data_IF_996246231298
#
_entry.id   IF_996246231298
#
_cell.length_a   1.000
_cell.length_b   1.000
_cell.length_c   1.000
_cell.angle_alpha   90.00
_cell.angle_beta   90.00
_cell.angle_gamma   90.00
#
_symmetry.space_group_name_H-M   'P 1'
#
loop_
_entity.id
_entity.type
_entity.pdbx_description
1 polymer ?
#
# COMPACT_ATOMS: atom_id res chain seq x y z
N UNK A 1 -2.03 -81.91 -20.95
CA UNK A 1 -3.59 -80.58 -21.26
C UNK A 1 -2.90 -79.32 -20.30
N UNK A 2 -3.32 -77.85 -20.91
CA UNK A 2 -2.42 -76.93 -20.59
C UNK A 2 -1.15 -76.60 -20.66
N UNK A 3 -0.20 -75.98 -21.59
CA UNK A 3 -0.14 -74.58 -22.41
C UNK A 3 0.45 -73.95 -21.45
N UNK A 4 1.33 -73.00 -22.39
CA UNK A 4 1.56 -71.67 -22.49
C UNK A 4 3.02 -70.99 -21.23
N UNK A 5 4.32 -70.77 -21.70
CA UNK A 5 4.50 -69.24 -22.48
C UNK A 5 4.36 -68.39 -21.55
N UNK A 6 5.24 -67.09 -21.77
CA UNK A 6 6.31 -67.13 -22.17
C UNK A 6 6.50 -65.66 -21.43
N UNK A 7 8.20 -64.95 -21.05
CA UNK A 7 8.43 -63.81 -21.22
C UNK A 7 8.76 -62.64 -20.02
N UNK A 8 10.30 -62.15 -20.10
CA UNK A 8 10.44 -61.43 -19.57
C UNK A 8 9.91 -59.68 -19.35
N UNK A 9 10.16 -58.90 -18.43
CA UNK A 9 10.27 -57.66 -18.92
C UNK A 9 11.20 -56.89 -17.67
N UNK A 10 11.91 -56.98 -18.37
CA UNK A 10 13.11 -55.49 -17.79
C UNK A 10 12.26 -54.02 -17.54
N UNK A 11 11.70 -53.98 -16.32
CA UNK A 11 11.15 -52.57 -16.40
C UNK A 11 12.53 -51.71 -15.96
N UNK A 12 13.15 -50.41 -16.92
CA UNK A 12 13.56 -49.35 -16.69
C UNK A 12 13.11 -48.33 -15.81
N UNK A 13 13.04 -48.09 -14.57
CA UNK A 13 12.49 -46.80 -13.90
C UNK A 13 13.30 -45.75 -14.47
N UNK A 14 12.73 -44.72 -15.61
CA UNK A 14 13.26 -43.95 -15.76
C UNK A 14 12.85 -42.64 -14.57
N UNK A 15 13.99 -41.73 -13.97
CA UNK A 15 13.66 -40.80 -12.89
C UNK A 15 13.17 -39.83 -13.93
N UNK A 16 11.88 -39.43 -13.11
CA UNK A 16 10.99 -38.37 -13.72
C UNK A 16 11.98 -37.25 -13.24
N UNK A 17 11.95 -36.77 -14.17
CA UNK A 17 12.95 -35.29 -13.82
C UNK A 17 11.65 -34.31 -13.57
N UNK A 18 11.49 -33.78 -12.16
CA UNK A 18 10.52 -33.24 -11.70
C UNK A 18 11.36 -31.88 -12.11
N UNK A 19 10.78 -30.97 -13.02
CA UNK A 19 11.03 -29.29 -12.96
C UNK A 19 10.90 -28.96 -11.94
N UNK A 20 11.29 -28.80 -10.81
CA UNK A 20 11.24 -27.25 -9.49
C UNK A 20 10.59 -26.07 -10.23
N UNK A 21 9.53 -26.18 -10.42
CA UNK A 21 9.08 -24.59 -11.18
C UNK A 21 9.34 -23.94 -10.04
N UNK A 22 10.30 -23.26 -10.10
CA UNK A 22 10.88 -21.67 -9.50
C UNK A 22 10.11 -20.84 -9.91
N UNK A 23 9.21 -20.66 -9.18
CA UNK A 23 7.97 -19.90 -9.29
C UNK A 23 8.32 -18.32 -9.50
N UNK A 24 9.55 -17.93 -10.34
CA UNK A 24 10.05 -16.49 -10.31
C UNK A 24 8.65 -15.56 -10.39
N UNK A 25 7.30 -15.89 -9.93
CA UNK A 25 6.42 -14.75 -10.24
C UNK A 25 7.01 -13.74 -9.27
N UNK A 26 6.59 -12.39 -9.43
CA UNK A 26 6.85 -10.77 -8.91
C UNK A 26 5.49 -11.25 -8.31
N UNK A 27 5.53 -10.82 -6.83
CA UNK A 27 4.54 -10.93 -6.25
C UNK A 27 3.27 -9.77 -6.19
N UNK A 28 3.72 -8.92 -7.42
CA UNK A 28 3.06 -7.80 -7.89
C UNK A 28 1.98 -7.48 -8.76
N UNK A 29 1.96 -8.15 -9.59
CA UNK A 29 0.56 -8.31 -10.93
C UNK A 29 -0.63 -8.26 -10.55
N UNK A 30 -0.73 -7.97 -9.07
CA UNK A 30 -2.27 -7.57 -8.88
C UNK A 30 -2.59 -5.99 -8.22
N UNK A 31 -2.04 -5.42 -8.66
CA UNK A 31 -2.29 -3.71 -8.68
C UNK A 31 -2.81 -3.58 -9.80
N UNK A 32 -3.31 -4.34 -10.74
CA UNK A 32 -4.05 -3.81 -12.13
C UNK A 32 -5.26 -3.26 -12.10
N UNK A 33 -5.63 -3.32 -10.93
CA UNK A 33 -7.64 -2.94 -10.66
C UNK A 33 -6.96 -1.22 -10.44
N UNK A 34 -6.17 -0.85 -9.44
CA UNK A 34 -5.93 0.36 -8.79
C UNK A 34 -5.00 0.89 -9.91
N UNK A 35 -4.62 0.77 -11.01
CA UNK A 35 -4.58 0.82 -12.25
C UNK A 35 -4.84 2.64 -13.05
N UNK A 36 -6.20 3.14 -12.48
CA UNK A 36 -6.42 4.19 -12.59
C UNK A 36 -6.37 4.98 -11.94
N UNK A 37 -5.98 5.07 -10.52
CA UNK A 37 -5.52 6.38 -9.77
C UNK A 37 -4.02 6.31 -9.28
N UNK A 38 -3.34 7.24 -9.04
CA UNK A 38 -2.16 7.20 -8.72
C UNK A 38 -2.11 7.32 -7.45
N UNK A 39 -1.07 6.38 -6.60
CA UNK A 39 -0.43 6.85 -5.42
C UNK A 39 -0.54 8.26 -5.02
N UNK A 40 -1.21 8.69 -4.27
CA UNK A 40 -0.75 10.48 -4.10
C UNK A 40 -0.04 10.42 -2.59
N UNK A 41 0.77 10.72 -2.30
CA UNK A 41 1.80 10.46 -1.02
C UNK A 41 1.60 12.33 -0.46
N UNK A 42 0.84 12.68 0.08
CA UNK A 42 1.09 14.11 0.69
C UNK A 42 2.34 13.84 1.96
N UNK A 43 2.91 15.55 1.59
CA UNK A 43 3.80 15.78 3.25
C UNK A 43 3.54 17.29 3.08
N UNK A 44 3.94 17.46 3.76
CA UNK A 44 3.57 19.19 4.38
C UNK A 44 5.23 19.79 4.15
N UNK A 45 4.79 21.17 3.60
CA UNK A 45 5.84 22.35 3.11
C UNK A 45 6.82 22.46 4.07
N UNK A 46 5.97 22.85 5.14
CA UNK A 46 6.30 23.91 6.64
C UNK A 46 7.15 22.80 7.46
N UNK A 47 7.43 21.56 7.29
CA UNK A 47 7.99 20.61 7.89
C UNK A 47 9.95 19.85 7.00
N UNK A 48 10.45 20.50 7.63
CA UNK A 48 11.52 20.10 6.93
C UNK A 48 11.98 18.73 7.22
N UNK A 49 12.66 18.28 5.59
CA UNK A 49 12.67 16.97 5.24
C UNK A 49 11.63 16.39 4.94
N UNK A 50 10.06 16.48 5.14
CA UNK A 50 9.19 15.66 4.63
C UNK A 50 8.79 15.34 3.20
N UNK A 51 8.84 16.48 2.64
CA UNK A 51 9.20 16.26 1.26
C UNK A 51 10.10 15.90 0.17
N UNK A 52 11.65 15.63 0.81
CA UNK A 52 12.54 15.06 0.11
C UNK A 52 12.23 13.45 1.06
N UNK A 53 11.64 13.04 2.30
CA UNK A 53 11.19 11.73 2.85
C UNK A 53 10.21 11.50 1.74
N UNK A 54 9.21 12.53 1.41
CA UNK A 54 8.37 11.46 0.35
C UNK A 54 8.50 11.66 -0.63
N UNK A 55 9.16 12.57 -1.53
CA UNK A 55 10.07 12.22 -2.61
C UNK A 55 10.91 10.76 -2.64
N UNK A 56 11.73 10.46 -1.51
CA UNK A 56 12.03 9.27 -1.57
C UNK A 56 11.41 8.18 -1.82
N UNK A 57 10.61 7.68 -0.99
CA UNK A 57 9.73 7.28 -0.95
C UNK A 57 8.49 6.61 -1.82
N UNK A 58 7.87 7.78 -3.02
CA UNK A 58 7.45 7.64 -3.70
C UNK A 58 8.23 7.32 -5.30
N UNK A 59 9.56 7.31 -5.62
CA UNK A 59 10.15 6.92 -5.95
C UNK A 59 10.67 5.73 -5.92
N UNK A 60 10.81 5.13 -5.28
CA UNK A 60 11.13 3.23 -4.35
C UNK A 60 9.79 3.47 -5.01
N UNK A 61 8.46 3.44 -4.60
CA UNK A 61 6.85 2.80 -5.04
C UNK A 61 7.05 2.84 -6.59
N UNK A 62 7.17 3.88 -6.98
CA UNK A 62 6.97 3.70 -8.36
C UNK A 62 8.04 3.00 -9.11
N UNK A 63 9.29 2.49 -8.56
CA UNK A 63 10.42 1.74 -8.72
C UNK A 63 9.82 0.10 -8.57
N UNK A 64 8.98 -0.01 -7.35
CA UNK A 64 8.82 -1.43 -6.52
C UNK A 64 7.13 -1.66 -6.99
N UNK A 65 6.95 -0.76 -7.13
CA UNK A 65 5.24 -0.96 -7.37
C UNK A 65 5.29 -0.34 -8.48
N UNK A 66 5.85 -0.44 -9.70
CA UNK A 66 4.96 0.17 -10.86
C UNK A 66 3.81 0.75 -11.27
N UNK A 67 2.21 -0.06 -10.94
CA UNK A 67 1.41 0.01 -11.13
C UNK A 67 0.75 0.88 -10.06
N UNK A 68 1.65 1.27 -9.15
CA UNK A 68 0.64 2.40 -7.96
C UNK A 68 1.17 3.75 -8.61
N UNK A 69 2.05 3.91 -9.29
CA UNK A 69 2.25 5.33 -10.02
C UNK A 69 1.96 6.45 -8.98
N UNK A 70 2.76 5.74 -7.65
CA UNK A 70 3.15 6.52 -6.88
C UNK A 70 3.94 8.08 -7.09
N UNK A 71 3.17 9.20 -6.47
CA UNK A 71 3.55 10.52 -6.41
C UNK A 71 3.62 11.30 -5.37
N UNK A 72 4.37 12.10 -5.49
CA UNK A 72 4.33 13.20 -3.91
C UNK A 72 3.73 14.18 -4.63
N UNK A 73 2.62 14.63 -3.71
CA UNK A 73 1.93 16.20 -3.29
C UNK A 73 2.68 17.33 -1.85
N UNK A 74 2.35 18.02 -2.21
CA UNK A 74 2.88 19.08 -1.09
C UNK A 74 1.52 20.15 -0.67
N UNK A 75 1.42 19.94 1.00
CA UNK A 75 0.46 21.14 1.44
C UNK A 75 1.30 22.53 1.74
N UNK A 76 0.64 23.43 1.34
CA UNK A 76 1.37 24.70 1.79
C UNK A 76 1.93 24.86 3.16
N UNK A 77 0.62 24.80 4.03
CA UNK A 77 0.28 24.34 5.39
C UNK A 77 -0.45 23.00 5.91
N UNK A 78 -0.03 23.28 7.08
CA UNK A 78 -0.10 21.85 8.13
C UNK A 78 -2.05 22.03 7.96
N UNK A 79 -2.73 22.83 8.17
CA UNK A 79 -4.14 23.43 7.71
C UNK A 79 -4.65 22.49 6.87
N UNK A 80 -3.96 22.80 5.55
CA UNK A 80 -4.56 22.11 4.22
C UNK A 80 -3.92 20.34 4.17
N UNK A 81 -3.21 19.92 4.92
CA UNK A 81 -3.04 18.87 5.83
C UNK A 81 -4.18 17.96 5.94
N UNK A 82 -4.43 18.48 7.22
CA UNK A 82 -6.44 18.19 7.72
C UNK A 82 -7.10 18.23 7.28
N UNK A 83 -7.01 19.49 5.99
CA UNK A 83 -8.42 19.30 5.03
C UNK A 83 -8.50 18.31 4.11
N UNK A 84 -7.04 18.43 3.31
CA UNK A 84 -7.10 17.05 2.74
C UNK A 84 -7.26 15.20 3.11
N UNK A 85 -7.25 15.23 4.21
CA UNK A 85 -6.96 14.04 4.74
C UNK A 85 -8.09 13.80 5.65
N UNK A 86 -9.04 14.61 5.94
CA UNK A 86 -10.21 14.63 6.56
C UNK A 86 -11.42 14.43 5.44
N UNK A 87 -11.39 15.48 4.27
CA UNK A 87 -12.62 15.48 3.35
C UNK A 87 -12.14 14.33 2.33
N UNK A 88 -11.26 13.08 2.12
CA UNK A 88 -10.69 12.41 1.83
C UNK A 88 -10.25 12.64 0.29
N UNK A 89 -9.93 13.68 -0.11
CA UNK A 89 -9.48 13.82 -0.89
C UNK A 89 -7.99 13.89 -1.18
N UNK A 90 -7.31 13.42 -0.34
CA UNK A 90 -6.06 12.25 -0.22
C UNK A 90 -6.02 11.26 1.34
N UNK A 91 -5.82 9.85 0.75
CA UNK A 91 -5.11 8.96 1.28
C UNK A 91 -4.24 8.37 2.36
N UNK A 92 -2.98 9.04 1.96
CA UNK A 92 -1.36 8.77 2.03
C UNK A 92 -0.90 9.85 2.65
N UNK A 93 -0.45 9.97 3.71
CA UNK A 93 0.73 11.23 3.95
C UNK A 93 1.97 10.72 4.43
N UNK A 94 3.13 11.15 4.53
CA UNK A 94 4.25 11.53 5.19
C UNK A 94 4.15 12.66 6.16
N UNK A 95 4.35 12.24 7.72
CA UNK A 95 3.94 13.46 8.79
C UNK A 95 5.04 13.24 9.51
N UNK A 96 5.28 13.69 10.45
CA UNK A 96 5.55 14.15 11.95
C UNK A 96 4.95 13.39 12.96
N UNK A 97 5.39 12.23 13.86
CA UNK A 97 4.95 11.73 14.82
C UNK A 97 3.91 12.24 15.73
N UNK A 98 4.36 13.47 15.96
CA UNK A 98 3.38 14.56 16.42
C UNK A 98 1.88 15.35 15.96
N UNK A 99 1.92 15.20 14.35
CA UNK A 99 0.97 15.73 13.77
C UNK A 99 0.47 14.45 13.32
N UNK A 100 0.54 13.52 13.33
CA UNK A 100 0.06 12.64 12.69
C UNK A 100 -0.85 11.80 14.49
N UNK A 101 -0.23 11.75 15.53
CA UNK A 101 -0.84 11.56 16.21
C UNK A 101 -2.37 12.95 16.99
N UNK A 102 -1.62 13.78 16.27
CA UNK A 102 -2.83 15.46 16.70
C UNK A 102 -3.76 15.10 15.73
N UNK A 103 -3.60 14.69 14.65
CA UNK A 103 -4.46 14.64 13.47
C UNK A 103 -5.69 13.47 14.23
N UNK A 104 -4.99 12.15 14.50
CA UNK A 104 -6.00 11.49 14.82
C UNK A 104 -6.68 11.79 16.25
N UNK A 105 -6.42 12.38 17.21
CA UNK A 105 -7.16 12.58 18.17
C UNK A 105 -7.65 14.16 17.96
N UNK A 106 -7.84 14.48 16.97
CA UNK A 106 -8.46 15.96 16.81
C UNK A 106 -7.86 17.09 17.85
N UNK A 107 -6.73 16.96 17.97
CA UNK A 107 -6.06 18.05 19.05
C UNK A 107 -5.70 19.08 18.12
N UNK A 108 -5.19 19.87 19.06
CA UNK A 108 -4.54 21.29 18.44
C UNK A 108 -3.52 20.87 17.68
N UNK A 109 -3.51 21.59 16.75
CA UNK A 109 -4.50 22.64 15.97
C UNK A 109 -5.41 22.33 14.96
N UNK A 110 -5.61 20.92 15.25
CA UNK A 110 -6.69 20.72 13.86
C UNK A 110 -7.81 20.17 15.12
N UNK A 111 -8.49 20.98 15.95
CA UNK A 111 -9.64 20.61 16.50
C UNK A 111 -10.88 21.14 15.97
N UNK A 112 -10.38 21.86 14.61
CA UNK A 112 -11.59 22.70 13.66
C UNK A 112 -12.22 21.25 12.72
N UNK A 113 -11.27 20.10 12.69
CA UNK A 113 -11.68 19.48 11.73
C UNK A 113 -11.87 17.73 12.07
N UNK A 114 -11.87 17.97 13.73
CA UNK A 114 -12.27 16.67 14.57
C UNK A 114 -11.09 15.42 14.14
N UNK A 115 -11.41 14.40 14.76
CA UNK A 115 -10.71 13.38 14.69
C UNK A 115 -10.72 12.80 13.23
N UNK A 116 -9.10 12.34 12.67
CA UNK A 116 -9.18 12.00 11.73
C UNK A 116 -9.29 10.35 11.76
N UNK A 117 -9.79 9.33 11.17
CA UNK A 117 -9.41 7.93 11.62
C UNK A 117 -7.94 7.57 10.52
N UNK A 118 -6.65 7.66 11.54
CA UNK A 118 -5.15 7.21 11.06
C UNK A 118 -4.90 5.92 11.15
N UNK A 119 -4.22 4.98 10.41
CA UNK A 119 -3.69 4.13 10.51
C UNK A 119 -2.10 4.14 9.76
N UNK A 120 -1.23 3.44 10.56
CA UNK A 120 0.24 3.40 10.47
C UNK A 120 -0.05 2.40 9.37
N UNK A 121 1.36 3.10 8.37
CA UNK A 121 1.64 1.89 7.01
C UNK A 121 3.32 1.27 7.52
N UNK A 122 4.13 2.78 7.87
CA UNK A 122 5.56 2.44 8.45
C UNK A 122 5.82 3.51 8.65
N UNK A 123 7.06 3.24 9.72
CA UNK A 123 7.97 4.48 10.26
C UNK A 123 9.30 4.74 10.02
N UNK A 124 9.25 5.75 10.03
CA UNK A 124 11.07 6.28 9.65
C UNK A 124 10.82 7.30 10.74
N UNK A 125 12.44 7.13 12.01
CA UNK A 125 12.98 8.35 12.54
C UNK A 125 11.25 9.10 13.74
N UNK A 126 11.38 10.03 12.97
CA UNK A 126 10.58 11.21 13.18
C UNK A 126 9.31 11.22 12.79
N UNK A 127 9.04 10.07 11.84
CA UNK A 127 7.91 10.90 10.72
C UNK A 127 7.29 9.10 10.55
N UNK A 128 5.62 9.25 10.45
CA UNK A 128 4.72 8.21 9.97
C UNK A 128 4.75 8.52 8.81
N UNK A 129 4.61 7.14 8.08
CA UNK A 129 3.87 6.99 7.15
C UNK A 129 2.27 6.39 7.23
N UNK A 130 1.47 7.54 7.05
CA UNK A 130 -0.24 6.73 7.51
C UNK A 130 -1.13 7.07 6.77
N UNK A 131 -1.99 6.34 6.55
CA UNK A 131 -2.89 6.03 5.70
C UNK A 131 -4.50 6.58 6.63
N UNK A 132 -5.66 6.94 5.34
CA UNK A 132 -6.88 7.04 6.31
C UNK A 132 -7.32 5.54 5.79
N UNK A 133 -8.31 5.21 7.03
CA UNK A 133 -9.30 4.33 7.58
C UNK A 133 -10.18 3.58 6.12
N UNK A 134 -10.09 4.79 4.73
CA UNK A 134 -10.64 3.83 3.53
C UNK A 134 -9.21 4.04 2.51
N UNK A 135 -8.60 3.89 2.98
CA UNK A 135 -7.19 2.97 2.09
C UNK A 135 -7.30 1.49 2.10
N UNK A 136 -7.35 1.19 0.67
CA UNK A 136 -7.71 -0.75 0.88
C UNK A 136 -6.69 -1.39 1.33
N UNK A 137 -6.70 -2.40 2.21
CA UNK A 137 -6.02 -3.13 3.18
C UNK A 137 -4.72 -3.87 2.05
N UNK A 138 -5.43 -4.45 1.04
CA UNK A 138 -4.71 -4.82 0.07
C UNK A 138 -3.62 -4.22 -0.60
N UNK A 139 -3.71 -2.92 -0.74
CA UNK A 139 -2.77 -1.83 -0.68
C UNK A 139 -2.11 -1.81 0.18
N UNK A 140 -2.24 -1.47 0.91
CA UNK A 140 -1.44 -1.59 2.38
C UNK A 140 -0.92 -2.65 2.48
N UNK A 141 -1.36 -3.96 2.66
CA UNK A 141 -0.55 -5.44 2.52
C UNK A 141 0.51 -5.17 1.45
N UNK A 142 0.74 -4.73 0.40
CA UNK A 142 1.06 -4.43 -0.80
C UNK A 142 2.40 -3.36 -0.50
N UNK A 143 2.37 -2.78 0.42
CA UNK A 143 2.70 -1.58 0.58
C UNK A 143 3.84 -2.19 1.60
N UNK A 144 3.58 -2.83 2.44
CA UNK A 144 4.11 -3.67 3.71
C UNK A 144 5.43 -4.60 3.39
N UNK A 145 4.77 -5.30 2.24
CA UNK A 145 5.80 -6.61 1.49
C UNK A 145 6.54 -5.65 0.81
N UNK A 146 6.36 -4.84 -0.04
CA UNK A 146 7.58 -4.28 -0.61
C UNK A 146 8.58 -3.50 -0.21
N UNK A 147 7.91 -2.73 1.44
CA UNK A 147 8.89 -2.19 2.21
C UNK A 147 9.68 -3.43 2.94
N UNK A 148 9.20 -4.67 3.32
CA UNK A 148 10.24 -5.71 4.03
C UNK A 148 11.27 -5.91 2.76
N UNK A 149 10.80 -6.35 1.81
CA UNK A 149 11.79 -6.88 0.51
C UNK A 149 12.61 -6.09 0.32
N UNK A 150 12.37 -4.84 0.50
CA UNK A 150 13.96 -4.29 0.17
C UNK A 150 13.93 -3.03 1.53
N UNK A 151 14.08 -3.60 2.72
CA UNK A 151 14.47 -3.15 4.07
C UNK A 151 15.61 -2.42 3.72
N UNK A 152 15.66 -0.91 4.18
CA UNK A 152 16.62 0.02 4.38
C UNK A 152 17.00 0.88 2.91
N UNK A 153 15.73 0.75 1.67
CA UNK A 153 16.23 1.45 0.51
C UNK A 153 15.33 2.55 0.66
N UNK A 154 14.00 2.53 1.41
CA UNK A 154 12.97 3.80 1.31
C UNK A 154 13.02 4.45 2.52
N UNK A 155 14.05 4.46 3.21
CA UNK A 155 13.69 5.13 4.65
C UNK A 155 13.25 4.57 5.66
N UNK A 156 12.15 3.62 5.54
CA UNK A 156 10.94 3.67 6.08
C UNK A 156 11.26 1.61 6.74
N UNK A 157 10.17 1.76 7.89
CA UNK A 157 10.83 0.02 8.05
C UNK A 157 9.56 -0.06 8.98
N UNK A 158 8.69 -1.22 8.69
CA UNK A 158 7.63 -1.63 9.54
C UNK A 158 7.77 -1.49 10.91
N UNK A 159 6.34 -1.12 11.67
CA UNK A 159 6.16 -1.63 12.89
C UNK A 159 5.35 -3.06 13.42
N UNK A 160 6.32 -3.55 14.48
CA UNK A 160 6.02 -4.77 14.73
C UNK A 160 4.63 -4.45 15.98
N UNK A 161 4.60 -3.13 16.56
CA UNK A 161 3.92 -3.80 17.39
C UNK A 161 2.90 -2.91 17.50
N UNK A 162 1.36 -3.61 17.66
CA UNK A 162 0.19 -2.65 17.62
C UNK A 162 -0.23 -1.29 18.18
N UNK A 163 0.66 -1.13 19.30
CA UNK A 163 0.46 -0.46 20.76
C UNK A 163 0.89 0.97 20.13
N UNK A 164 1.03 1.46 18.99
CA UNK A 164 1.27 2.60 18.10
C UNK A 164 -0.50 3.42 18.25
N UNK A 165 -0.26 4.63 17.92
CA UNK A 165 -1.04 5.71 18.26
C UNK A 165 -0.77 6.81 16.99
N UNK A 166 -1.59 6.62 15.64
CA UNK A 166 -2.44 5.98 15.15
C UNK A 166 -1.99 4.84 15.37
N UNK A 167 -3.04 3.42 15.42
CA UNK A 167 -2.89 1.99 15.35
C UNK A 167 -2.41 1.43 13.86
N UNK A 168 -1.98 0.05 13.79
CA UNK A 168 -1.36 -0.19 12.62
C UNK A 168 -2.59 -0.53 11.15
N UNK A 169 -2.18 -0.18 10.12
CA UNK A 169 -3.15 -0.65 9.23
C UNK A 169 -3.56 -2.29 9.33
N UNK A 170 -4.86 -2.81 9.28
CA UNK A 170 -4.98 -3.87 9.29
C UNK A 170 -4.33 -5.03 7.87
N UNK A 171 -4.11 -4.11 6.58
CA UNK A 171 -3.49 -4.94 5.92
C UNK A 171 -1.95 -4.92 5.89
N UNK A 172 -1.79 -3.89 6.69
CA UNK A 172 -0.11 -4.09 7.22
C UNK A 172 -0.01 -5.33 8.44
N UNK A 173 -0.76 -5.41 9.14
CA UNK A 173 -0.84 -6.44 10.06
C UNK A 173 -1.22 -7.72 9.60
N UNK A 174 -1.94 -7.18 8.80
CA UNK A 174 -1.50 -9.22 8.36
C UNK A 174 -0.38 -9.63 7.63
N UNK A 175 0.20 -8.80 7.30
CA UNK A 175 1.54 -9.22 5.93
C UNK A 175 2.06 -9.82 6.99
N UNK A 176 2.69 -8.71 8.45
CA UNK A 176 2.97 -9.15 9.59
C UNK A 176 2.92 -10.41 9.97
N UNK A 177 1.46 -10.96 10.17
CA UNK A 177 1.46 -12.36 10.79
C UNK A 177 1.16 -13.22 9.43
N UNK A 178 1.96 -12.62 8.50
CA UNK A 178 1.92 -14.16 7.51
C UNK A 178 0.41 -14.48 6.88
N UNK A 179 -0.30 -13.87 7.70
CA UNK A 179 -1.94 -14.02 6.46
C UNK A 179 -1.90 -13.66 5.17
N UNK A 180 -3.20 -14.73 4.54
CA UNK A 180 -3.44 -13.75 3.07
C UNK A 180 -3.49 -12.90 2.58
N UNK A 181 -3.23 -12.44 1.47
CA UNK A 181 -3.33 -11.28 0.93
C UNK A 181 -4.88 -10.85 1.10
N UNK A 182 -5.09 -10.14 1.35
CA UNK A 182 -6.32 -9.49 1.39
C UNK A 182 -7.25 -9.37 0.05
N UNK A 183 -8.17 -9.55 -0.11
CA UNK A 183 -8.70 -9.35 -1.37
C UNK A 183 -8.30 -7.96 -2.37
N UNK A 184 -8.34 -8.20 -3.41
CA UNK A 184 -8.36 -6.80 -4.31
C UNK A 184 -9.66 -5.78 -4.16
N UNK A 185 -9.75 -4.58 -4.08
CA UNK A 185 -10.95 -3.55 -3.91
C UNK A 185 -11.28 -3.78 -5.03
N UNK A 186 -13.09 -4.00 -4.98
CA UNK A 186 -13.82 -3.93 -6.10
C UNK A 186 -14.19 -2.43 -6.49
N UNK A 187 -13.74 -1.80 -7.24
CA UNK A 187 -13.93 -0.56 -7.68
C UNK A 187 -15.65 -0.34 -7.40
N UNK A 188 -16.02 0.52 -6.75
CA UNK A 188 -17.49 0.90 -6.90
C UNK A 188 -17.41 1.89 -8.39
N UNK A 189 -17.61 1.91 -9.51
CA UNK A 189 -17.79 2.64 -10.49
C UNK A 189 -18.10 4.23 -10.48
N UNK A 190 -17.47 4.70 -10.37
CA UNK A 190 -17.81 6.40 -9.61
C UNK A 190 -18.14 6.84 -11.45
N UNK A 191 -19.22 6.26 -12.27
CA UNK A 191 -19.35 6.25 -13.08
C UNK A 191 -20.67 8.28 -13.59
N UNK A 192 -20.25 8.48 -12.85
CA UNK A 192 -21.83 9.79 -12.41
C UNK A 192 -21.42 11.13 -12.46
N UNK A 193 -20.26 11.42 -12.89
CA UNK A 193 -19.50 12.79 -12.67
C UNK A 193 -18.62 13.58 -13.81
N UNK A 194 -19.02 13.12 -14.83
CA UNK A 194 -18.24 13.17 -16.09
C UNK A 194 -19.24 13.44 -17.22
N UNK A 195 -20.37 13.14 -17.24
CA UNK A 195 -21.48 13.85 -18.38
C UNK A 195 -22.38 14.92 -18.01
N UNK A 196 -21.93 15.84 -17.76
CA UNK A 196 -22.77 17.27 -16.78
C UNK A 196 -22.40 18.68 -17.84
N UNK A 197 -21.39 18.57 -18.25
CA UNK A 197 -20.60 19.76 -18.72
C UNK A 197 -20.83 19.80 -20.28
N UNK A 198 -21.46 19.19 -21.13
CA UNK A 198 -21.77 19.95 -22.50
C UNK A 198 -23.45 19.89 -22.52
N UNK A 199 -24.06 21.35 -22.24
CA UNK A 199 -25.00 21.82 -23.34
C UNK A 199 -25.38 23.50 -22.63
N UNK A 200 -25.76 23.88 -23.66
CA UNK A 200 -25.80 25.76 -23.22
C UNK A 200 -24.52 26.55 -23.32
N UNK A 201 -23.78 26.53 -24.57
CA UNK A 201 -23.66 28.18 -24.48
C UNK A 201 -23.76 28.00 -26.45
N UNK A 202 -25.18 28.81 -26.77
CA UNK A 202 -25.93 29.12 -28.48
C UNK A 202 -26.27 30.52 -27.85
#
# INVERSE_FOLDING_TARGET
MKRRQMLAGLSLLVPVLTPALVQGHTPFQQWTVYRRKHLLILTDKTVSGSFELGQKLAAFLAESLPASKARVTRAPHTERIASLLSSGQIKVAVLPKATAYALFTGAEPFSAYGPVELYVLANQRDFLLVARADFPDHHAYQVAATLQAHAGSSGFTLLSEATTQPPLHPGVAAFLQGAAMPAAPVLADDEALEDGEQAHHH
#
